data_IF_415742089965
#
_entry.id   IF_415742089965
#
_cell.length_a   1.000
_cell.length_b   1.000
_cell.length_c   1.000
_cell.angle_alpha   90.00
_cell.angle_beta   90.00
_cell.angle_gamma   90.00
#
_symmetry.space_group_name_H-M   'P 1'
#
loop_
_entity.id
_entity.type
_entity.pdbx_description
1 polymer ?
#
# COMPACT_ATOMS: atom_id res chain seq x y z
N UNK A 1 46.57 17.28 72.68
CA UNK A 1 46.45 17.77 70.97
C UNK A 1 47.28 16.79 70.21
N UNK A 2 46.83 15.93 69.22
CA UNK A 2 46.89 15.01 68.37
C UNK A 2 48.31 14.21 68.57
N UNK A 3 47.99 12.75 68.97
CA UNK A 3 48.80 11.64 68.39
C UNK A 3 47.91 10.42 68.43
N UNK A 4 48.56 9.33 67.60
CA UNK A 4 48.04 8.59 66.62
C UNK A 4 47.47 6.97 66.65
N UNK A 5 47.00 6.24 65.80
CA UNK A 5 47.11 4.75 65.65
C UNK A 5 45.88 4.09 66.64
N UNK A 6 45.87 2.72 66.48
CA UNK A 6 45.81 2.08 64.77
C UNK A 6 44.03 1.64 64.34
N UNK A 7 44.66 0.98 63.22
CA UNK A 7 43.74 -0.51 62.35
C UNK A 7 42.91 -1.57 63.40
N UNK A 8 41.72 -1.39 63.17
CA UNK A 8 41.17 -3.33 63.29
C UNK A 8 40.23 -3.69 62.14
N UNK A 9 40.44 -4.50 61.70
CA UNK A 9 40.13 -5.52 61.25
C UNK A 9 38.65 -6.29 61.23
N UNK A 10 37.84 -6.14 60.37
CA UNK A 10 36.65 -6.65 60.02
C UNK A 10 36.16 -7.80 59.22
N UNK A 11 35.72 -8.62 59.69
CA UNK A 11 35.41 -10.00 58.38
C UNK A 11 34.33 -10.01 57.99
N UNK A 12 34.25 -10.43 56.38
CA UNK A 12 33.26 -10.74 55.54
C UNK A 12 32.26 -11.48 56.27
N UNK A 13 30.73 -11.99 56.03
CA UNK A 13 30.11 -13.12 56.34
C UNK A 13 29.76 -13.19 54.60
N UNK A 14 30.17 -14.33 54.13
CA UNK A 14 29.93 -15.35 52.93
C UNK A 14 28.14 -15.53 53.46
N UNK A 15 27.48 -15.37 52.92
CA UNK A 15 25.89 -15.75 52.81
C UNK A 15 25.15 -15.48 51.47
N UNK A 16 25.12 -16.73 50.17
CA UNK A 16 24.53 -16.96 49.26
C UNK A 16 23.27 -17.18 48.97
N UNK A 17 22.24 -15.92 48.79
CA UNK A 17 20.99 -16.18 48.98
C UNK A 17 20.57 -16.49 46.86
N UNK A 18 19.21 -17.65 46.89
CA UNK A 18 19.35 -17.86 45.84
C UNK A 18 18.63 -16.98 44.64
N UNK A 19 18.94 -16.84 43.85
CA UNK A 19 18.35 -16.36 42.65
C UNK A 19 17.10 -15.84 42.67
N UNK A 20 17.06 -14.56 42.39
CA UNK A 20 16.15 -14.26 42.20
C UNK A 20 15.90 -14.25 40.44
N UNK A 21 14.14 -14.66 40.22
CA UNK A 21 14.04 -14.47 38.59
C UNK A 21 13.96 -12.61 38.21
N UNK A 22 14.50 -12.39 36.89
CA UNK A 22 14.16 -11.15 36.37
C UNK A 22 12.42 -10.59 36.90
N UNK A 23 11.86 -9.62 36.71
CA UNK A 23 10.71 -9.39 36.57
C UNK A 23 10.29 -9.99 35.33
N UNK A 24 9.15 -10.26 34.87
CA UNK A 24 8.27 -10.44 34.14
C UNK A 24 7.12 -9.40 33.60
N UNK A 25 8.00 -8.31 32.71
CA UNK A 25 7.18 -7.01 32.73
C UNK A 25 5.64 -7.54 31.80
N UNK A 26 4.89 -6.78 32.21
CA UNK A 26 3.36 -7.37 31.11
C UNK A 26 3.49 -6.49 30.41
N UNK A 27 3.81 -7.52 29.08
CA UNK A 27 3.73 -6.91 27.49
C UNK A 27 2.59 -6.22 26.96
N UNK A 28 1.21 -6.26 28.17
CA UNK A 28 0.38 -6.14 27.38
C UNK A 28 -0.21 -4.54 27.84
N UNK A 29 0.57 -3.21 28.62
CA UNK A 29 -0.05 -2.02 28.86
C UNK A 29 0.85 -1.25 27.22
N UNK A 30 1.61 -1.36 26.63
CA UNK A 30 2.00 -0.23 25.58
C UNK A 30 1.24 -0.96 24.14
N UNK A 31 0.51 -1.89 24.06
CA UNK A 31 -0.20 -1.93 22.60
C UNK A 31 -1.42 -0.95 22.76
N UNK A 32 -2.45 -0.90 23.67
CA UNK A 32 -3.34 0.07 24.23
C UNK A 32 -3.08 1.36 23.29
N UNK A 33 -2.03 2.30 24.08
CA UNK A 33 -1.48 3.25 23.81
C UNK A 33 -0.88 3.64 22.43
N UNK A 34 -0.36 2.63 21.53
CA UNK A 34 0.37 2.69 20.25
C UNK A 34 -0.85 2.35 19.31
N UNK A 35 -2.38 1.40 19.09
CA UNK A 35 -3.13 1.58 18.38
C UNK A 35 -3.58 2.98 18.34
N UNK A 36 -3.95 3.66 19.35
CA UNK A 36 -4.05 5.32 19.33
C UNK A 36 -3.84 6.03 18.28
N UNK A 37 -2.19 5.90 18.07
CA UNK A 37 -1.47 6.88 16.87
C UNK A 37 -1.45 5.95 15.75
N UNK A 38 -1.62 5.51 15.43
CA UNK A 38 -1.71 4.28 14.05
C UNK A 38 -3.15 5.15 13.53
N UNK A 39 -4.48 4.72 14.69
CA UNK A 39 -5.43 5.11 14.46
C UNK A 39 -5.62 6.61 13.86
N UNK A 40 -4.54 7.93 14.79
CA UNK A 40 -5.08 9.32 14.21
C UNK A 40 -4.68 9.64 13.02
N UNK A 41 -3.50 8.91 12.33
CA UNK A 41 -3.60 8.97 10.71
C UNK A 41 -4.85 8.73 10.07
N UNK A 42 -5.20 7.42 10.56
CA UNK A 42 -6.20 7.02 9.20
C UNK A 42 -7.49 7.55 9.33
N UNK A 43 -7.26 7.83 11.24
CA UNK A 43 -8.53 8.91 11.56
C UNK A 43 -8.94 10.36 10.64
N UNK A 44 -7.57 11.06 10.95
CA UNK A 44 -7.86 12.49 9.72
C UNK A 44 -7.96 11.85 8.05
N UNK A 45 -7.54 10.92 7.68
CA UNK A 45 -7.96 10.63 6.39
C UNK A 45 -9.12 10.27 6.27
N UNK A 46 -10.06 9.51 7.40
CA UNK A 46 -10.83 8.92 7.50
C UNK A 46 -11.97 10.38 7.22
N UNK A 47 -12.00 11.24 8.25
CA UNK A 47 -12.38 11.91 8.93
C UNK A 47 -12.72 13.32 7.67
N UNK A 48 -11.81 13.63 6.51
CA UNK A 48 -11.66 14.25 5.57
C UNK A 48 -13.11 13.62 4.89
N UNK A 49 -12.59 12.24 4.70
CA UNK A 49 -13.63 11.62 3.53
C UNK A 49 -15.22 11.61 4.35
N UNK A 50 -15.53 11.12 5.53
CA UNK A 50 -16.54 11.22 6.39
C UNK A 50 -17.03 12.40 6.56
N UNK A 51 -16.40 13.85 6.54
CA UNK A 51 -16.99 15.24 6.28
C UNK A 51 -17.55 15.42 4.88
N UNK A 52 -17.06 15.00 3.83
CA UNK A 52 -17.66 15.08 2.60
C UNK A 52 -18.86 14.37 2.33
N UNK A 53 -19.18 13.30 3.18
CA UNK A 53 -20.44 12.49 3.21
C UNK A 53 -21.63 12.66 3.94
N UNK A 54 -22.05 14.12 4.07
CA UNK A 54 -23.55 14.22 4.90
C UNK A 54 -25.10 13.94 3.87
N UNK A 55 -24.74 12.29 4.71
CA UNK A 55 -25.68 11.51 4.82
C UNK A 55 -27.20 11.68 4.29
N UNK A 56 -27.66 11.82 3.20
CA UNK A 56 -28.97 11.61 2.45
C UNK A 56 -28.91 10.57 1.83
N UNK A 57 -27.95 9.61 1.24
CA UNK A 57 -27.80 8.63 0.54
C UNK A 57 -26.70 7.62 0.64
N UNK A 58 -27.02 6.84 1.30
CA UNK A 58 -26.29 5.12 1.52
C UNK A 58 -26.26 4.13 0.42
N UNK A 59 -26.81 4.94 -0.72
CA UNK A 59 -26.70 4.37 -1.96
C UNK A 59 -25.26 4.63 -2.74
N UNK A 60 -24.40 3.43 -3.17
CA UNK A 60 -23.31 3.06 -4.33
C UNK A 60 -23.30 3.79 -5.02
N UNK A 61 -24.25 4.13 -6.03
CA UNK A 61 -24.63 4.70 -7.14
C UNK A 61 -26.41 5.06 -6.80
N UNK A 62 -26.33 6.84 -7.05
CA UNK A 62 -27.66 7.35 -6.96
C UNK A 62 -28.21 6.80 -8.02
N UNK A 63 -29.52 7.07 -7.96
CA UNK A 63 -30.89 6.47 -8.84
C UNK A 63 -30.44 7.25 -10.46
N UNK A 64 -30.46 8.70 -10.46
CA UNK A 64 -30.22 9.49 -11.62
C UNK A 64 -28.85 9.13 -12.02
N UNK A 65 -27.95 8.31 -11.45
CA UNK A 65 -26.81 7.45 -12.37
C UNK A 65 -27.05 6.52 -13.00
N UNK A 66 -28.19 5.70 -12.59
CA UNK A 66 -28.75 4.40 -12.85
C UNK A 66 -29.46 4.41 -14.02
N UNK A 67 -30.49 5.65 -13.98
CA UNK A 67 -31.36 5.83 -15.00
C UNK A 67 -30.65 5.95 -15.93
N UNK A 68 -29.34 7.18 -15.94
CA UNK A 68 -28.87 7.24 -17.26
C UNK A 68 -28.06 5.77 -17.63
N UNK A 69 -27.39 4.97 -17.55
CA UNK A 69 -26.94 3.81 -17.39
C UNK A 69 -28.08 3.49 -18.27
N UNK A 70 -29.27 3.04 -17.58
CA UNK A 70 -30.23 2.17 -18.33
C UNK A 70 -30.97 2.67 -19.40
N UNK A 71 -30.73 4.21 -19.79
CA UNK A 71 -31.71 4.64 -20.80
C UNK A 71 -30.34 4.48 -21.91
N UNK A 72 -28.95 4.71 -21.45
CA UNK A 72 -27.69 4.45 -22.33
C UNK A 72 -27.37 3.04 -23.03
N UNK A 73 -27.48 2.61 -22.13
CA UNK A 73 -26.55 1.25 -22.22
C UNK A 73 -26.89 0.54 -21.23
N UNK A 74 -28.49 -0.42 -21.51
CA UNK A 74 -29.35 -1.18 -20.81
C UNK A 74 -28.21 -2.85 -20.63
N UNK A 75 -27.12 -2.66 -21.22
CA UNK A 75 -26.58 -4.08 -21.37
C UNK A 75 -25.61 -4.05 -19.85
N UNK A 76 -25.11 -3.35 -19.33
CA UNK A 76 -23.81 -2.94 -18.94
C UNK A 76 -24.35 -2.48 -16.92
N UNK A 77 -25.73 -3.13 -17.03
CA UNK A 77 -26.00 -2.98 -15.79
C UNK A 77 -26.74 -3.83 -15.56
N UNK A 78 -26.86 -4.96 -14.72
CA UNK A 78 -28.00 -5.74 -13.94
C UNK A 78 -28.81 -4.95 -13.36
N UNK A 79 -30.39 -5.53 -13.20
CA UNK A 79 -30.95 -5.51 -11.85
C UNK A 79 -30.75 -5.66 -10.89
N UNK A 80 -30.72 -4.68 -9.42
CA UNK A 80 -30.20 -5.31 -8.39
C UNK A 80 -31.22 -6.38 -7.83
N UNK A 81 -30.39 -7.58 -6.98
CA UNK A 81 -30.82 -8.76 -6.24
C UNK A 81 -29.79 -8.42 -5.37
N UNK A 82 -30.79 -8.91 -4.10
CA UNK A 82 -30.30 -9.25 -2.91
C UNK A 82 -29.24 -8.14 -2.42
N UNK A 83 -29.96 -6.65 -2.34
CA UNK A 83 -28.66 -5.88 -1.92
C UNK A 83 -27.41 -5.51 -2.84
N UNK A 84 -26.88 -6.84 -3.94
CA UNK A 84 -25.97 -6.42 -4.66
C UNK A 84 -26.40 -5.95 -6.06
N UNK A 85 -25.80 -5.49 -6.86
CA UNK A 85 -26.13 -5.44 -8.58
C UNK A 85 -24.88 -5.86 -9.27
N UNK A 86 -24.96 -6.08 -10.66
CA UNK A 86 -23.81 -6.60 -11.55
C UNK A 86 -23.57 -5.03 -12.50
N UNK A 87 -22.13 -4.81 -12.81
CA UNK A 87 -21.74 -3.76 -13.57
C UNK A 87 -20.67 -4.55 -13.84
N UNK A 88 -21.03 -4.48 -15.84
CA UNK A 88 -19.84 -4.86 -16.65
C UNK A 88 -18.26 -3.97 -16.30
N UNK A 89 -17.59 -4.74 -16.18
CA UNK A 89 -16.20 -4.23 -16.30
C UNK A 89 -15.69 -3.33 -17.32
N UNK A 90 -16.32 -3.40 -18.77
CA UNK A 90 -16.11 -2.73 -19.69
C UNK A 90 -16.69 -0.96 -19.16
N UNK A 91 -17.36 -0.71 -18.52
CA UNK A 91 -17.35 0.59 -18.02
C UNK A 91 -16.55 1.39 -16.80
N UNK A 92 -15.65 0.28 -16.15
CA UNK A 92 -15.15 0.36 -15.00
C UNK A 92 -13.22 0.14 -16.55
N UNK A 93 -13.03 -0.59 -16.41
CA UNK A 93 -11.58 -0.44 -17.23
C UNK A 93 -11.87 0.37 -18.25
N UNK A 94 -10.46 1.06 -18.82
CA UNK A 94 -10.11 2.01 -19.86
C UNK A 94 -10.24 1.17 -21.07
N UNK A 95 -10.73 1.73 -21.69
CA UNK A 95 -10.64 1.00 -23.38
C UNK A 95 -9.31 0.68 -23.79
N UNK A 96 -8.83 -0.28 -23.31
CA UNK A 96 -7.37 -0.92 -23.72
C UNK A 96 -7.59 -1.06 -24.81
N UNK A 97 -6.46 -0.01 -25.38
CA UNK A 97 -5.82 -0.22 -26.42
C UNK A 97 -4.75 -1.18 -27.18
N UNK A 98 -5.70 -2.45 -26.52
CA UNK A 98 -5.23 -4.05 -27.06
C UNK A 98 -5.16 -3.83 -28.13
N UNK A 99 -4.44 -3.58 -29.02
CA UNK A 99 -3.69 -3.78 -30.33
C UNK A 99 -4.09 -5.30 -30.16
N UNK A 100 -5.13 -5.42 -31.31
CA UNK A 100 -4.84 -6.89 -31.51
C UNK A 100 -3.97 -7.21 -32.22
N UNK A 101 -2.56 -7.80 -31.37
CA UNK A 101 -1.74 -8.17 -31.88
C UNK A 101 -1.94 -9.21 -32.96
N UNK A 102 -1.92 -8.85 -33.69
CA UNK A 102 -1.75 -9.27 -35.08
C UNK A 102 -1.12 -10.33 -35.48
N UNK A 103 -2.00 -11.78 -35.26
CA UNK A 103 -0.97 -12.89 -35.69
C UNK A 103 -0.96 -13.11 -36.75
N UNK A 104 -0.42 -12.59 -37.53
CA UNK A 104 -0.23 -12.78 -38.78
C UNK A 104 0.39 -14.06 -39.09
N UNK A 105 0.39 -15.24 -39.31
CA UNK A 105 -0.51 -15.64 -40.79
C UNK A 105 -1.19 -16.95 -41.06
N UNK A 106 -2.47 -17.25 -40.95
CA UNK A 106 -2.77 -18.45 -41.52
C UNK A 106 -4.83 -18.08 -41.72
N UNK A 107 -5.16 -17.93 -42.94
CA UNK A 107 -6.68 -17.51 -43.14
C UNK A 107 -7.51 -18.39 -42.37
N UNK A 108 -8.06 -18.43 -41.32
CA UNK A 108 -9.32 -19.26 -40.79
C UNK A 108 -10.36 -17.92 -40.72
N UNK A 109 -11.59 -18.01 -41.33
CA UNK A 109 -12.80 -17.29 -41.28
C UNK A 109 -13.13 -17.63 -39.58
N UNK A 110 -12.81 -17.09 -38.88
CA UNK A 110 -13.49 -17.37 -37.19
C UNK A 110 -13.99 -16.08 -37.05
N UNK A 111 -15.08 -16.34 -36.81
CA UNK A 111 -16.36 -15.42 -36.59
C UNK A 111 -15.81 -14.92 -34.63
N UNK A 112 -15.68 -13.42 -35.11
CA UNK A 112 -15.18 -12.79 -33.75
C UNK A 112 -16.23 -13.46 -32.65
N UNK A 113 -15.26 -14.24 -31.79
CA UNK A 113 -16.11 -14.81 -30.69
C UNK A 113 -16.29 -13.71 -29.59
N UNK A 114 -17.51 -13.03 -29.34
CA UNK A 114 -17.70 -11.73 -28.32
C UNK A 114 -16.83 -12.45 -27.11
N UNK A 115 -16.22 -11.89 -26.53
CA UNK A 115 -15.24 -12.14 -25.33
C UNK A 115 -16.31 -12.19 -24.19
N UNK A 116 -16.77 -12.85 -23.56
CA UNK A 116 -18.21 -12.66 -22.27
C UNK A 116 -17.83 -11.12 -21.55
N UNK A 117 -19.17 -10.96 -21.64
CA UNK A 117 -18.89 -9.55 -21.04
C UNK A 117 -18.31 -9.96 -19.35
N UNK A 118 -17.46 -9.30 -18.91
CA UNK A 118 -17.15 -9.45 -17.66
C UNK A 118 -17.85 -8.79 -16.85
N UNK A 119 -18.72 -9.25 -15.79
CA UNK A 119 -19.50 -8.21 -14.97
C UNK A 119 -18.55 -8.25 -13.52
N UNK A 120 -18.45 -7.35 -12.63
CA UNK A 120 -18.19 -7.25 -11.09
C UNK A 120 -19.83 -7.38 -10.63
N UNK A 121 -19.74 -7.95 -9.07
CA UNK A 121 -20.75 -7.21 -8.29
C UNK A 121 -20.59 -6.69 -7.38
N UNK A 122 -21.41 -5.49 -7.34
CA UNK A 122 -21.14 -4.46 -6.11
C UNK A 122 -22.43 -4.14 -5.64
N UNK A 123 -22.27 -4.04 -3.93
CA UNK A 123 -23.27 -3.59 -3.33
C UNK A 123 -24.41 -2.45 -3.32
N UNK A 124 -25.64 -2.47 -3.29
CA UNK A 124 -26.09 -1.59 -3.75
C UNK A 124 -26.51 0.28 -2.29
N UNK A 125 -25.93 -0.53 -1.60
CA UNK A 125 -25.74 0.47 -0.07
C UNK A 125 -24.48 0.25 0.37
N UNK A 126 -23.48 1.11 0.96
CA UNK A 126 -22.30 1.29 1.58
C UNK A 126 -22.73 0.65 2.86
N UNK A 127 -23.50 0.49 3.76
CA UNK A 127 -23.52 -0.14 4.77
C UNK A 127 -24.42 -1.38 4.76
N UNK A 128 -23.75 -2.64 4.39
CA UNK A 128 -24.35 -3.75 4.33
C UNK A 128 -23.57 -4.86 4.11
N UNK A 129 -24.18 -6.02 4.38
CA UNK A 129 -23.03 -7.12 3.93
C UNK A 129 -22.27 -7.37 2.78
N UNK A 130 -23.27 -6.98 1.73
CA UNK A 130 -22.38 -7.12 0.39
C UNK A 130 -21.02 -6.35 -0.11
N UNK A 131 -20.85 -4.71 1.06
CA UNK A 131 -19.98 -4.32 1.36
C UNK A 131 -18.31 -5.16 1.87
N UNK A 132 -19.15 -6.10 2.39
CA UNK A 132 -17.41 -6.33 3.22
C UNK A 132 -17.57 -8.04 2.14
N UNK A 133 -18.24 -8.17 1.32
CA UNK A 133 -18.39 -9.48 0.70
C UNK A 133 -17.52 -8.83 -0.95
N UNK A 134 -18.12 -7.21 -1.15
CA UNK A 134 -16.93 -6.33 -1.88
C UNK A 134 -15.37 -6.12 -1.52
N UNK A 135 -14.75 -6.00 -0.38
CA UNK A 135 -14.07 -6.07 0.25
C UNK A 135 -13.45 -7.16 0.17
N UNK A 136 -13.85 -8.27 -0.01
CA UNK A 136 -12.79 -9.84 -0.08
C UNK A 136 -13.24 -10.60 0.77
N UNK A 137 -14.23 -10.66 1.84
CA UNK A 137 -14.97 -11.24 2.47
C UNK A 137 -16.03 -12.49 1.92
N UNK A 138 -15.85 -13.64 1.98
CA UNK A 138 -16.81 -14.38 2.00
C UNK A 138 -17.71 -14.33 2.30
N UNK A 139 -19.32 -15.07 1.53
CA UNK A 139 -20.48 -14.30 1.97
C UNK A 139 -20.78 -14.85 3.24
N UNK A 140 -20.54 -15.50 4.01
CA UNK A 140 -21.02 -16.09 5.00
C UNK A 140 -20.18 -15.01 6.24
N UNK A 141 -19.15 -14.75 5.78
CA UNK A 141 -17.83 -13.88 7.03
C UNK A 141 -18.72 -12.16 7.07
N UNK A 142 -19.11 -12.09 5.53
CA UNK A 142 -19.40 -10.70 5.23
C UNK A 142 -20.81 -10.77 6.34
N UNK A 143 -21.63 -11.87 6.32
CA UNK A 143 -23.23 -11.49 6.65
C UNK A 143 -22.62 -11.78 8.78
N UNK A 144 -21.46 -12.40 9.03
CA UNK A 144 -21.38 -12.08 10.27
C UNK A 144 -20.82 -10.69 10.81
N UNK A 145 -20.12 -10.51 10.10
CA UNK A 145 -19.33 -9.15 10.37
C UNK A 145 -20.34 -7.93 10.47
N UNK A 146 -21.18 -7.93 9.45
CA UNK A 146 -22.45 -6.87 9.42
C UNK A 146 -23.09 -7.42 10.41
N UNK A 147 -23.51 -8.37 10.67
CA UNK A 147 -24.49 -8.06 12.11
C UNK A 147 -23.99 -8.58 13.02
N UNK A 148 -22.71 -8.56 13.29
CA UNK A 148 -21.65 -7.90 15.00
C UNK A 148 -21.47 -6.16 14.62
N UNK A 149 -21.16 -5.74 13.49
CA UNK A 149 -21.35 -3.84 13.45
C UNK A 149 -22.57 -3.61 13.94
N UNK A 150 -23.44 -3.73 13.35
CA UNK A 150 -25.36 -3.69 13.48
C UNK A 150 -25.56 -3.72 14.68
N UNK A 151 -25.48 -4.67 15.62
CA UNK A 151 -25.38 -4.97 16.85
C UNK A 151 -25.06 -4.14 17.47
N UNK A 152 -23.96 -3.71 17.68
CA UNK A 152 -22.46 -2.83 18.43
C UNK A 152 -22.77 -1.66 18.67
N UNK A 153 -23.04 -1.12 17.31
CA UNK A 153 -23.00 0.14 16.87
C UNK A 153 -24.22 0.99 16.89
N UNK A 154 -24.84 2.36 17.10
CA UNK A 154 -26.15 2.86 16.43
C UNK A 154 -25.77 2.84 15.22
N UNK A 155 -26.63 2.98 13.97
CA UNK A 155 -26.59 3.45 12.95
C UNK A 155 -25.59 4.31 12.58
N UNK A 156 -25.71 5.86 12.70
CA UNK A 156 -25.17 6.70 12.27
C UNK A 156 -23.46 6.49 12.80
N UNK A 157 -23.22 5.96 13.22
CA UNK A 157 -21.68 5.61 13.65
C UNK A 157 -21.55 4.37 13.28
N UNK A 158 -21.57 3.59 11.81
CA UNK A 158 -20.91 2.34 11.25
C UNK A 158 -20.29 2.93 10.37
N UNK A 159 -18.88 2.55 10.58
CA UNK A 159 -17.59 2.77 9.64
C UNK A 159 -17.68 1.37 9.14
N UNK A 160 -18.13 0.95 8.29
CA UNK A 160 -17.52 -0.55 7.51
C UNK A 160 -16.00 -0.96 7.25
N UNK A 161 -15.44 0.01 7.47
CA UNK A 161 -13.59 -0.13 6.42
C UNK A 161 -12.84 -0.18 8.00
N UNK A 162 -13.50 0.57 8.87
CA UNK A 162 -12.40 0.76 10.39
C UNK A 162 -13.07 -1.16 10.88
N UNK A 163 -14.26 -1.42 10.36
CA UNK A 163 -15.12 -2.90 11.25
C UNK A 163 -13.90 -4.11 10.44
N UNK A 164 -13.91 -3.86 8.53
CA UNK A 164 -13.43 -4.49 8.42
C UNK A 164 -11.38 -4.68 8.61
N UNK A 165 -10.81 -3.60 8.50
CA UNK A 165 -9.54 -3.47 8.87
C UNK A 165 -9.41 -4.09 10.52
N UNK A 166 -9.83 -3.65 11.36
CA UNK A 166 -9.87 -4.41 12.96
C UNK A 166 -10.18 -6.07 13.13
N UNK A 167 -11.23 -6.32 11.64
CA UNK A 167 -11.18 -7.97 11.72
C UNK A 167 -9.90 -8.51 11.46
N UNK A 168 -9.37 -7.68 9.73
CA UNK A 168 -7.90 -8.55 9.86
C UNK A 168 -6.60 -8.85 10.28
N UNK A 169 -7.08 -7.34 11.37
CA UNK A 169 -6.05 -7.02 12.16
C UNK A 169 -5.66 -8.30 13.28
N UNK A 170 -7.07 -8.09 13.56
CA UNK A 170 -7.28 -9.38 15.19
C UNK A 170 -7.01 -10.76 15.07
N UNK A 171 -7.53 -11.41 13.56
CA UNK A 171 -7.35 -13.00 12.79
C UNK A 171 -5.95 -12.98 12.48
N UNK A 172 -5.22 -12.44 12.00
CA UNK A 172 -4.13 -12.13 11.26
C UNK A 172 -3.02 -11.47 12.63
N UNK A 173 -3.04 -10.97 13.76
CA UNK A 173 -2.55 -11.25 14.69
C UNK A 173 -1.35 -11.97 15.15
N UNK A 174 -1.59 -13.16 14.54
CA UNK A 174 -0.77 -14.71 14.93
C UNK A 174 -0.07 -15.02 13.95
N UNK A 175 -0.61 -14.00 12.68
CA UNK A 175 0.59 -14.78 10.85
C UNK A 175 1.80 -13.97 10.89
N UNK A 176 2.65 -14.49 11.29
CA UNK A 176 3.81 -13.69 11.64
C UNK A 176 4.58 -13.77 10.23
N UNK A 177 4.89 -14.81 9.73
CA UNK A 177 6.13 -14.94 8.83
C UNK A 177 5.95 -15.57 7.51
N UNK A 178 6.44 -16.21 6.48
CA UNK A 178 6.69 -16.78 5.20
C UNK A 178 6.27 -18.52 5.40
N UNK A 179 6.64 -18.87 6.73
CA UNK A 179 6.45 -20.29 7.42
C UNK A 179 5.00 -20.69 7.82
N UNK A 180 4.28 -19.43 8.23
CA UNK A 180 3.02 -19.46 8.76
C UNK A 180 2.27 -19.48 7.56
N UNK A 181 1.52 -20.31 8.13
CA UNK A 181 0.18 -20.80 6.97
C UNK A 181 -0.78 -19.73 6.58
N UNK A 182 -0.63 -19.15 6.21
CA UNK A 182 -1.33 -17.47 5.26
C UNK A 182 -2.47 -18.29 4.70
N UNK A 183 -2.67 -19.17 3.22
CA UNK A 183 -4.06 -19.38 3.18
C UNK A 183 -4.77 -19.82 4.68
N UNK A 184 -4.08 -20.91 5.58
CA UNK A 184 -5.09 -21.35 6.82
C UNK A 184 -5.91 -20.00 7.87
N UNK A 185 -4.98 -18.62 7.48
CA UNK A 185 -5.33 -17.29 7.92
C UNK A 185 -6.31 -17.05 7.17
N UNK A 186 -6.26 -17.16 6.25
CA UNK A 186 -7.09 -16.17 5.31
C UNK A 186 -8.56 -17.05 5.32
N UNK A 187 -8.60 -18.64 5.15
CA UNK A 187 -9.70 -19.34 5.55
C UNK A 187 -10.18 -18.48 6.68
N UNK A 188 -9.55 -18.73 7.42
CA UNK A 188 -10.05 -17.95 9.10
C UNK A 188 -10.59 -16.73 9.27
N UNK A 189 -9.70 -15.92 8.73
CA UNK A 189 -10.38 -14.21 8.32
C UNK A 189 -11.71 -14.43 7.56
N UNK A 190 -11.89 -15.31 6.63
CA UNK A 190 -13.17 -15.42 5.81
C UNK A 190 -12.57 -15.01 4.42
N UNK A 191 -11.48 -14.78 3.87
CA UNK A 191 -10.85 -13.94 2.82
C UNK A 191 -11.69 -14.73 1.60
N UNK A 192 -12.00 -14.39 0.28
CA UNK A 192 -12.07 -15.43 -0.70
C UNK A 192 -11.49 -15.99 -1.31
N UNK A 193 -11.12 -16.68 -2.09
CA UNK A 193 -10.43 -17.72 -3.19
C UNK A 193 -9.74 -16.81 -4.03
N UNK A 194 -10.10 -15.77 -4.07
CA UNK A 194 -9.66 -14.77 -5.82
C UNK A 194 -8.67 -14.01 -5.20
N UNK A 195 -8.54 -13.22 -4.11
CA UNK A 195 -7.24 -12.94 -3.05
C UNK A 195 -6.74 -13.64 -2.52
N UNK A 196 -7.09 -15.18 -2.25
CA UNK A 196 -5.60 -16.15 -1.75
C UNK A 196 -5.01 -16.34 -2.96
N UNK A 197 -5.88 -16.97 -4.03
CA UNK A 197 -5.29 -17.29 -5.33
C UNK A 197 -3.91 -15.89 -5.51
N UNK A 198 -4.12 -14.80 -5.63
CA UNK A 198 -3.59 -13.73 -5.93
C UNK A 198 -2.03 -13.99 -5.06
N UNK A 199 -2.41 -14.39 -3.63
CA UNK A 199 -1.22 -14.13 -2.69
C UNK A 199 -0.59 -15.63 -2.64
N UNK A 200 -1.40 -16.40 -3.39
CA UNK A 200 -0.14 -17.99 -3.82
C UNK A 200 0.14 -17.78 -5.27
N UNK A 201 0.04 -16.50 -6.09
CA UNK A 201 0.45 -16.68 -7.16
C UNK A 201 2.44 -16.45 -7.25
N UNK A 202 3.25 -17.26 -7.72
CA UNK A 202 4.85 -17.37 -7.52
C UNK A 202 5.11 -15.92 -8.21
N UNK A 203 4.86 -15.00 -8.86
CA UNK A 203 5.27 -13.63 -9.51
C UNK A 203 4.79 -12.78 -8.28
N UNK A 204 4.21 -12.76 -7.51
CA UNK A 204 4.16 -11.88 -6.09
C UNK A 204 5.35 -12.19 -5.25
N UNK A 205 5.67 -13.39 -4.57
CA UNK A 205 6.26 -14.16 -3.82
C UNK A 205 7.42 -12.70 -3.45
N UNK A 206 7.56 -12.31 -4.25
CA UNK A 206 9.00 -11.20 -4.40
C UNK A 206 9.08 -10.31 -3.42
N UNK A 207 7.33 -10.00 -3.30
CA UNK A 207 7.42 -8.67 -2.57
C UNK A 207 6.27 -9.06 -1.29
N UNK A 208 5.36 -10.14 -1.47
CA UNK A 208 4.74 -10.32 -0.45
C UNK A 208 5.63 -10.72 1.08
N UNK A 209 6.80 -11.17 1.26
CA UNK A 209 7.47 -10.83 2.30
C UNK A 209 7.72 -9.53 3.16
N UNK A 210 7.55 -8.58 2.33
CA UNK A 210 8.08 -7.10 2.78
C UNK A 210 6.61 -6.42 3.68
N UNK A 211 5.87 -6.93 3.87
CA UNK A 211 4.42 -6.72 5.10
C UNK A 211 4.27 -8.28 5.41
N UNK A 212 3.61 -7.57 6.77
CA UNK A 212 2.54 -9.06 6.50
C UNK A 212 1.30 -9.15 6.42
N UNK A 213 0.39 -10.34 6.08
CA UNK A 213 -0.41 -10.66 5.82
C UNK A 213 -1.77 -9.30 6.46
N UNK A 214 -1.47 -9.23 7.21
CA UNK A 214 -2.69 -8.31 7.74
C UNK A 214 -2.39 -7.08 7.44
N UNK A 215 -0.99 -6.74 6.63
CA UNK A 215 -1.03 -5.26 6.29
C UNK A 215 -1.11 -5.16 4.79
N UNK A 216 -0.83 -6.59 4.13
CA UNK A 216 -1.65 -6.83 2.90
C UNK A 216 -2.84 -6.72 2.57
N UNK A 217 -3.47 -7.45 3.54
CA UNK A 217 -5.02 -7.26 3.42
C UNK A 217 -5.69 -6.18 4.40
N UNK A 218 -5.43 -5.11 4.55
CA UNK A 218 -5.89 -4.17 4.82
C UNK A 218 -5.80 -3.05 3.64
N UNK A 219 -4.54 -3.53 3.04
CA UNK A 219 -4.46 -2.55 1.94
C UNK A 219 -5.22 -2.82 0.99
N UNK A 220 -5.50 -3.99 0.91
CA UNK A 220 -6.63 -4.56 -0.69
C UNK A 220 -7.76 -4.34 0.08
N UNK A 221 -8.23 -4.12 1.33
CA UNK A 221 -9.56 -4.01 1.99
C UNK A 221 -10.05 -2.03 1.82
N UNK A 222 -9.04 -1.18 2.03
CA UNK A 222 -9.07 0.18 1.80
C UNK A 222 -8.85 0.48 0.28
N UNK A 223 -8.06 -0.25 -0.68
CA UNK A 223 -8.44 -0.18 -1.93
C UNK A 223 -9.53 -0.55 -2.76
N UNK A 224 -10.02 -1.40 -1.96
CA UNK A 224 -11.47 -1.56 -2.45
C UNK A 224 -12.40 -1.00 -2.12
N UNK A 225 -12.17 -0.33 -0.74
CA UNK A 225 -13.79 1.03 -0.14
C UNK A 225 -13.28 1.79 -0.93
N UNK A 226 -11.91 2.58 -1.78
CA UNK A 226 -12.23 3.92 -2.09
C UNK A 226 -12.08 3.18 -4.10
N UNK A 227 -12.21 2.19 -4.32
CA UNK A 227 -12.54 1.58 -5.73
C UNK A 227 -14.39 1.75 -5.19
N UNK A 228 -14.75 1.72 -4.60
CA UNK A 228 -16.64 1.97 -4.68
C UNK A 228 -16.83 2.96 -4.32
N UNK A 229 -16.10 3.56 -3.46
CA UNK A 229 -16.91 5.11 -3.20
C UNK A 229 -16.15 6.15 -4.02
N UNK A 230 -15.01 6.02 -4.90
CA UNK A 230 -15.24 6.36 -6.36
C UNK A 230 -16.00 6.33 -7.68
N UNK A 231 -16.48 5.35 -7.60
CA UNK A 231 -17.55 4.24 -8.15
C UNK A 231 -18.77 4.99 -8.83
N UNK A 232 -19.43 6.09 -8.90
CA UNK A 232 -20.43 6.90 -9.16
C UNK A 232 -19.92 7.73 -10.08
N UNK A 233 -18.92 8.56 -9.49
CA UNK A 233 -18.24 9.53 -10.01
C UNK A 233 -17.51 8.81 -11.39
N UNK A 234 -17.09 7.46 -11.11
CA UNK A 234 -16.58 6.92 -12.44
C UNK A 234 -17.51 6.43 -13.40
N UNK A 235 -18.98 6.04 -13.04
CA UNK A 235 -19.66 5.71 -13.82
C UNK A 235 -20.17 7.05 -14.65
N UNK A 236 -20.29 7.99 -13.80
CA UNK A 236 -20.73 9.43 -14.27
C UNK A 236 -20.28 10.20 -15.81
N UNK A 237 -18.79 10.01 -15.50
CA UNK A 237 -17.51 9.76 -16.70
C UNK A 237 -17.91 9.37 -17.94
N UNK A 238 -17.29 8.28 -17.71
CA UNK A 238 -17.76 7.15 -18.47
C UNK A 238 -18.81 7.53 -19.81
N UNK A 239 -20.37 7.81 -19.48
CA UNK A 239 -21.29 8.18 -19.56
C UNK A 239 -21.31 9.44 -20.25
N UNK A 240 -20.57 10.33 -19.71
CA UNK A 240 -20.44 11.63 -20.15
C UNK A 240 -19.26 12.02 -21.65
N UNK A 241 -18.51 10.77 -21.81
CA UNK A 241 -17.44 11.21 -22.47
C UNK A 241 -18.22 10.91 -23.78
N UNK A 242 -18.04 11.77 -24.86
CA UNK A 242 -18.59 11.89 -25.92
C UNK A 242 -17.85 10.37 -26.82
N UNK A 243 -18.66 9.57 -27.11
CA UNK A 243 -18.17 8.48 -27.99
C UNK A 243 -17.43 9.10 -29.52
N UNK A 244 -16.27 9.70 -29.34
CA UNK A 244 -14.89 10.03 -30.34
C UNK A 244 -14.50 8.56 -30.98
N UNK A 245 -15.31 8.63 -32.04
CA UNK A 245 -14.50 8.00 -32.77
C UNK A 245 -13.47 7.46 -32.77
N UNK A 246 -13.25 5.86 -32.66
CA UNK A 246 -11.60 5.49 -32.53
C UNK A 246 -10.70 6.06 -33.97
N UNK A 247 -10.12 7.73 -33.56
CA UNK A 247 -9.28 8.51 -34.43
C UNK A 247 -7.84 8.07 -33.71
N UNK A 248 -7.44 6.93 -34.48
CA UNK A 248 -6.30 6.66 -34.00
C UNK A 248 -4.99 7.23 -33.75
N UNK A 249 -5.38 7.30 -32.55
CA UNK A 249 -3.88 7.83 -32.16
C UNK A 249 -2.65 7.08 -32.75
N UNK A 250 -2.01 7.82 -33.34
CA UNK A 250 -1.18 7.49 -34.14
C UNK A 250 0.06 6.74 -33.01
N UNK A 251 0.44 6.03 -33.34
CA UNK A 251 2.15 5.47 -31.94
C UNK A 251 2.67 6.63 -31.86
N UNK A 252 2.18 7.81 -31.20
CA UNK A 252 3.45 8.93 -31.09
C UNK A 252 4.13 8.19 -30.31
N UNK A 253 5.95 8.17 -30.87
CA UNK A 253 6.16 7.28 -29.85
C UNK A 253 7.16 7.71 -28.67
N UNK A 254 5.96 7.46 -27.44
CA UNK A 254 5.97 7.99 -25.76
C UNK A 254 7.27 8.24 -25.76
N UNK A 255 7.63 9.58 -25.66
CA UNK A 255 9.33 10.20 -24.89
C UNK A 255 9.01 9.51 -23.33
N UNK A 256 9.23 8.38 -23.13
CA UNK A 256 10.18 8.12 -21.69
C UNK A 256 10.57 9.39 -20.94
N UNK A 257 10.28 9.96 -20.18
CA UNK A 257 10.80 11.29 -19.40
C UNK A 257 12.16 10.59 -19.06
N UNK A 258 12.91 11.59 -19.64
CA UNK A 258 14.64 11.17 -20.05
C UNK A 258 15.12 11.57 -18.80
N UNK A 259 14.95 11.26 -17.51
CA UNK A 259 15.45 11.86 -16.43
C UNK A 259 16.83 12.72 -16.60
N UNK A 260 16.51 14.18 -16.14
CA UNK A 260 17.28 15.20 -16.70
C UNK A 260 18.78 14.50 -16.16
N UNK A 261 19.94 15.00 -16.65
CA UNK A 261 21.50 15.18 -16.01
C UNK A 261 21.66 15.59 -14.77
N UNK A 262 22.13 14.53 -14.02
CA UNK A 262 22.46 14.59 -12.98
C UNK A 262 21.19 14.66 -12.10
N UNK A 263 20.20 13.41 -12.54
CA UNK A 263 18.80 13.38 -11.87
C UNK A 263 19.08 11.97 -11.76
N UNK A 264 18.00 11.45 -10.66
CA UNK A 264 17.52 9.83 -10.40
C UNK A 264 16.37 9.37 -10.56
N UNK A 265 15.69 8.32 -11.50
CA UNK A 265 14.05 8.46 -11.95
C UNK A 265 14.35 7.60 -10.59
N UNK A 266 12.79 7.52 -9.95
CA UNK A 266 12.56 6.85 -8.80
C UNK A 266 11.04 6.60 -8.58
N UNK A 267 10.78 5.18 -8.25
CA UNK A 267 8.66 5.08 -8.73
C UNK A 267 8.39 4.70 -7.17
N UNK A 268 6.97 4.71 -7.20
CA UNK A 268 6.35 3.87 -6.32
C UNK A 268 5.24 3.78 -7.01
N UNK A 269 4.69 2.65 -6.98
CA UNK A 269 3.12 1.99 -7.30
C UNK A 269 1.99 2.56 -6.02
N UNK A 270 1.03 3.32 -6.44
CA UNK A 270 0.20 2.86 -5.63
C UNK A 270 -1.78 3.10 -6.21
N UNK A 271 -2.18 2.87 -5.29
CA UNK A 271 -3.77 3.06 -5.79
C UNK A 271 -3.80 4.89 -6.07
N UNK A 272 -4.67 5.28 -7.14
CA UNK A 272 -5.21 6.24 -7.71
C UNK A 272 -5.52 7.22 -6.60
N UNK A 273 -6.29 7.27 -5.93
CA UNK A 273 -6.79 8.09 -4.44
C UNK A 273 -5.83 8.42 -3.66
N UNK A 274 -4.51 7.66 -3.56
CA UNK A 274 -3.29 8.29 -2.81
C UNK A 274 -2.62 8.83 -4.14
N UNK A 275 -2.78 9.27 -4.92
CA UNK A 275 -1.97 10.04 -5.80
C UNK A 275 -2.52 11.31 -6.15
N UNK A 276 -3.67 11.06 -6.09
CA UNK A 276 -5.04 11.88 -6.45
C UNK A 276 -4.27 12.72 -5.93
N UNK A 277 -4.40 14.30 -6.58
CA UNK A 277 -3.51 15.63 -5.95
C UNK A 277 -2.18 15.81 -5.95
N UNK A 278 -1.43 14.79 -5.52
CA UNK A 278 0.08 14.70 -5.85
C UNK A 278 0.59 15.68 -6.73
N UNK A 279 0.02 16.29 -8.04
CA UNK A 279 0.75 17.45 -8.61
C UNK A 279 -0.54 18.31 -9.37
N UNK A 280 0.14 19.35 -8.74
CA UNK A 280 -1.20 20.38 -9.27
C UNK A 280 -0.83 21.12 -10.80
N UNK A 281 -1.34 22.18 -11.40
CA UNK A 281 -1.61 22.56 -12.54
C UNK A 281 -0.18 23.21 -12.84
N UNK A 282 0.08 24.25 -12.04
CA UNK A 282 1.27 24.94 -12.16
C UNK A 282 2.90 23.97 -11.45
N UNK A 283 2.37 22.51 -10.96
CA UNK A 283 3.60 22.11 -11.19
C UNK A 283 4.09 21.76 -9.75
N UNK A 284 3.46 22.20 -8.59
CA UNK A 284 3.52 22.34 -7.20
C UNK A 284 3.21 21.05 -7.01
N UNK A 285 4.17 19.95 -5.85
CA UNK A 285 3.53 18.90 -5.81
C UNK A 285 3.43 18.59 -4.14
N UNK A 286 2.59 17.84 -3.64
CA UNK A 286 2.49 17.48 -2.54
C UNK A 286 2.47 15.85 -2.36
N UNK A 287 3.42 15.29 -1.53
CA UNK A 287 3.59 14.03 -1.34
C UNK A 287 3.17 13.27 0.11
N UNK A 288 2.25 14.10 0.58
CA UNK A 288 1.95 13.69 1.81
C UNK A 288 0.87 12.57 1.88
N UNK A 289 0.71 12.31 0.51
CA UNK A 289 -0.41 10.80 0.77
C UNK A 289 0.32 9.32 0.37
N UNK A 290 1.38 10.18 -0.40
CA UNK A 290 2.30 8.98 -0.54
C UNK A 290 2.76 8.34 0.52
N UNK A 291 2.94 8.61 1.83
CA UNK A 291 3.72 8.14 2.78
C UNK A 291 3.08 7.11 3.00
N UNK A 292 3.86 5.51 3.67
CA UNK A 292 4.13 4.39 4.15
C UNK A 292 3.45 4.71 5.65
N UNK A 293 2.79 3.63 5.99
CA UNK A 293 2.81 3.65 7.55
C UNK A 293 3.46 2.94 8.08
N UNK A 294 3.61 3.15 8.94
CA UNK A 294 4.76 2.71 10.18
C UNK A 294 4.01 1.15 10.79
N UNK A 295 4.93 0.33 11.04
CA UNK A 295 6.55 0.26 11.18
C UNK A 295 7.16 -0.33 9.86
N UNK A 296 7.70 0.43 9.06
CA UNK A 296 8.55 0.17 8.14
C UNK A 296 10.38 0.09 8.30
N UNK A 297 10.79 -0.39 7.06
CA UNK A 297 12.48 -0.31 7.04
C UNK A 297 13.03 0.25 8.10
N UNK A 298 13.01 1.66 7.94
CA UNK A 298 13.74 2.66 8.66
C UNK A 298 12.84 3.92 9.62
N UNK A 299 11.50 3.46 9.83
CA UNK A 299 10.63 4.35 10.69
C UNK A 299 9.82 3.39 11.33
N UNK A 300 9.87 3.71 12.78
CA UNK A 300 8.70 3.13 13.39
C UNK A 300 7.51 4.03 13.30
N UNK A 301 7.07 5.56 12.52
CA UNK A 301 6.07 6.04 12.42
C UNK A 301 5.81 6.10 10.79
N UNK A 302 6.38 5.51 9.87
CA UNK A 302 6.59 5.83 8.45
C UNK A 302 7.33 6.46 8.13
N UNK A 303 7.36 6.81 6.76
CA UNK A 303 8.11 7.45 5.71
C UNK A 303 7.32 7.72 4.40
N UNK A 304 8.33 8.55 3.51
CA UNK A 304 8.43 8.75 2.26
C UNK A 304 8.74 7.86 1.39
N UNK A 305 8.39 6.57 0.98
CA UNK A 305 9.72 5.64 0.23
C UNK A 305 9.04 5.49 -1.21
N UNK A 306 10.36 5.52 -1.94
CA UNK A 306 10.76 5.08 -3.57
C UNK A 306 12.08 3.85 -3.78
N UNK A 307 11.72 3.49 -4.57
CA UNK A 307 12.86 2.76 -5.01
C UNK A 307 13.09 3.38 -6.85
N UNK A 308 14.73 2.78 -6.86
CA UNK A 308 14.72 3.50 -8.22
C UNK A 308 14.46 2.02 -9.13
N UNK A 309 14.54 1.02 -8.67
CA UNK A 309 14.06 -0.41 -9.40
C UNK A 309 12.41 -0.22 -10.02
N UNK A 310 12.05 -0.03 -10.97
CA UNK A 310 11.11 -0.30 -11.76
C UNK A 310 9.89 -1.41 -11.99
N UNK A 311 10.78 -2.53 -11.71
CA UNK A 311 10.28 -3.47 -11.54
C UNK A 311 9.70 -3.94 -10.44
N UNK A 312 10.24 -3.43 -9.26
CA UNK A 312 9.77 -3.94 -7.84
C UNK A 312 8.22 -2.62 -7.60
N UNK A 313 8.35 -1.43 -8.13
CA UNK A 313 6.91 -1.02 -8.36
C UNK A 313 6.23 -1.53 -8.91
N UNK A 314 6.67 -2.40 -10.41
CA UNK A 314 5.72 -2.95 -11.25
C UNK A 314 4.93 -4.55 -10.34
N UNK A 315 5.85 -5.33 -9.68
CA UNK A 315 5.31 -6.09 -8.77
C UNK A 315 4.12 -5.38 -7.48
N UNK A 316 4.53 -4.32 -7.38
CA UNK A 316 3.76 -3.76 -6.26
C UNK A 316 2.00 -3.43 -7.03
N UNK A 317 2.32 -2.83 -8.30
CA UNK A 317 0.67 -2.07 -8.89
C UNK A 317 0.27 -3.83 -9.61
N UNK A 318 1.15 -5.13 -9.52
CA UNK A 318 0.52 -6.21 -10.47
C UNK A 318 -0.37 -6.98 -9.00
N UNK A 319 0.22 -7.41 -7.97
CA UNK A 319 -0.65 -7.68 -6.83
C UNK A 319 -1.91 -7.15 -6.77
N UNK A 320 -2.00 -5.72 -6.23
CA UNK A 320 -2.62 -5.08 -6.25
C UNK A 320 -4.01 -5.37 -7.68
N UNK A 321 -3.60 -5.38 -8.38
CA UNK A 321 -4.57 -5.59 -9.94
C UNK A 321 -5.04 -6.96 -9.45
N UNK A 322 -4.38 -8.01 -9.15
CA UNK A 322 -4.87 -9.05 -9.31
C UNK A 322 -5.59 -9.56 -7.93
N UNK A 323 -5.29 -8.74 -6.49
CA UNK A 323 -5.88 -9.12 -5.33
C UNK A 323 -7.11 -7.87 -5.66
N UNK A 324 -7.02 -7.03 -6.16
CA UNK A 324 -8.37 -6.08 -6.23
C UNK A 324 -8.30 -5.63 -7.77
N UNK A 325 -9.00 -6.36 -8.77
CA UNK A 325 -9.08 -5.75 -9.98
C UNK A 325 -9.64 -4.38 -10.76
N UNK A 326 -10.87 -4.20 -9.77
CA UNK A 326 -11.70 -3.00 -9.76
C UNK A 326 -10.68 -1.87 -9.16
N UNK A 327 -9.61 -1.87 -8.55
CA UNK A 327 -8.55 -0.65 -8.02
C UNK A 327 -8.17 -0.44 -9.11
N UNK A 328 -7.94 1.39 -9.15
CA UNK A 328 -7.04 2.12 -10.40
C UNK A 328 -5.84 2.35 -9.79
N UNK A 329 -4.60 2.83 -10.45
CA UNK A 329 -3.40 2.63 -9.96
C UNK A 329 -2.72 3.23 -10.71
N UNK A 330 -1.71 3.81 -10.25
CA UNK A 330 -0.67 4.67 -10.74
C UNK A 330 0.72 4.48 -10.32
N UNK A 331 1.87 4.83 -11.12
CA UNK A 331 3.12 4.47 -10.93
C UNK A 331 3.38 6.00 -10.67
N UNK A 332 3.62 6.70 -9.19
CA UNK A 332 4.42 7.68 -9.50
C UNK A 332 6.02 7.53 -9.60
N UNK A 333 6.25 8.49 -10.86
CA UNK A 333 7.68 8.78 -11.23
C UNK A 333 8.03 10.17 -10.53
N UNK A 334 9.28 10.06 -10.09
CA UNK A 334 9.92 11.90 -9.56
C UNK A 334 11.10 11.45 -10.39
N UNK A 335 11.87 12.28 -10.60
CA UNK A 335 13.03 12.74 -11.15
C UNK A 335 13.64 13.71 -9.93
N UNK A 336 14.50 13.23 -9.10
CA UNK A 336 15.58 14.14 -7.95
C UNK A 336 16.72 13.52 -8.04
N UNK A 337 16.87 15.31 -8.33
CA UNK A 337 18.82 15.71 -8.54
C UNK A 337 19.07 15.27 -7.81
N UNK A 338 20.89 14.84 -8.18
CA UNK A 338 21.68 14.54 -7.35
C UNK A 338 22.30 15.64 -6.24
N UNK A 339 21.95 16.82 -6.17
CA UNK A 339 22.10 17.74 -5.28
C UNK A 339 21.30 17.72 -4.09
N UNK A 340 19.65 17.01 -4.46
CA UNK A 340 18.99 17.03 -2.89
C UNK A 340 19.97 15.84 -2.24
N UNK A 341 20.17 14.86 -2.46
CA UNK A 341 20.99 13.95 -1.52
C UNK A 341 21.97 14.53 -1.04
N UNK A 342 22.70 15.18 -1.51
CA UNK A 342 24.24 16.15 -0.81
C UNK A 342 22.84 17.46 0.10
N UNK A 343 22.24 18.06 0.00
CA UNK A 343 21.70 18.94 0.71
C UNK A 343 20.92 18.22 2.01
N UNK A 344 20.20 17.61 1.40
CA UNK A 344 19.30 16.83 2.41
C UNK A 344 20.05 16.01 3.62
N UNK A 345 21.40 15.57 2.90
CA UNK A 345 22.49 14.67 3.68
C UNK A 345 21.88 13.18 4.01
N UNK A 346 21.96 12.34 2.64
CA UNK A 346 21.84 11.13 2.35
C UNK A 346 22.75 10.27 3.31
N UNK A 347 22.30 9.30 3.98
CA UNK A 347 22.73 8.35 4.75
C UNK A 347 22.93 6.97 3.60
N UNK A 348 23.88 6.58 3.28
CA UNK A 348 23.87 5.61 2.46
C UNK A 348 24.28 4.37 3.18
N UNK A 349 23.49 3.33 3.09
CA UNK A 349 23.89 2.27 3.75
C UNK A 349 24.27 1.17 3.02
N UNK A 350 24.84 0.10 3.33
CA UNK A 350 25.25 -1.28 2.75
C UNK A 350 24.38 -2.28 3.17
N UNK A 351 24.03 -3.40 2.80
CA UNK A 351 23.54 -4.53 3.98
C UNK A 351 24.56 -4.93 4.94
N UNK A 352 25.57 -4.88 4.67
CA UNK A 352 27.10 -5.36 5.84
C UNK A 352 27.01 -4.53 6.91
N UNK A 353 26.55 -3.32 6.74
CA UNK A 353 26.95 -2.01 7.89
C UNK A 353 26.05 -2.62 9.26
N UNK A 354 27.01 -2.64 10.08
CA UNK A 354 25.71 -2.77 11.53
C UNK A 354 24.85 -1.69 11.68
N UNK A 355 24.70 -0.55 11.28
CA UNK A 355 23.46 0.57 11.36
C UNK A 355 22.48 -0.05 10.70
N UNK A 356 22.87 -0.17 9.06
CA UNK A 356 21.49 -0.74 8.79
C UNK A 356 20.75 -1.69 9.13
N UNK A 357 21.62 -3.09 9.85
CA UNK A 357 20.93 -3.84 10.79
C UNK A 357 20.38 -3.79 11.37
N UNK A 358 20.64 -2.23 12.58
CA UNK A 358 20.12 -2.24 13.57
C UNK A 358 18.90 -1.02 13.35
N UNK A 359 19.01 -0.15 12.60
CA UNK A 359 17.80 0.20 11.85
C UNK A 359 16.97 -0.63 11.53
N UNK A 360 16.80 -1.37 10.74
CA UNK A 360 16.21 -2.38 10.30
C UNK A 360 15.75 -3.10 11.56
N UNK A 361 16.54 -3.84 12.56
CA UNK A 361 15.84 -4.46 13.96
C UNK A 361 15.21 -3.52 14.46
N UNK A 362 15.57 -2.75 14.97
CA UNK A 362 14.55 -1.71 15.97
C UNK A 362 13.46 -1.44 15.02
N UNK A 363 13.13 -0.76 13.79
CA UNK A 363 11.92 -0.19 13.46
C UNK A 363 11.26 -1.50 12.94
N UNK A 364 11.44 -2.14 12.68
CA UNK A 364 10.50 -3.33 12.25
C UNK A 364 9.97 -4.15 13.50
N UNK A 365 10.55 -4.07 14.97
CA UNK A 365 9.76 -4.23 16.14
C UNK A 365 9.09 -3.02 16.90
N UNK A 366 8.87 -1.83 15.79
CA UNK A 366 8.71 -1.03 16.81
C UNK A 366 9.27 -0.19 18.14
N UNK A 367 10.54 -0.53 18.19
CA UNK A 367 11.27 -0.29 19.25
C UNK A 367 12.01 1.01 19.33
N UNK A 368 12.09 1.27 20.00
CA UNK A 368 13.23 3.01 20.57
C UNK A 368 14.32 2.64 19.87
N UNK A 369 14.86 3.38 19.55
CA UNK A 369 16.84 3.46 18.92
C UNK A 369 17.13 3.70 20.00
N UNK A 370 18.37 2.80 19.83
CA UNK A 370 19.74 3.22 20.90
C UNK A 370 19.97 4.47 20.97
N UNK A 371 20.42 5.16 21.90
CA UNK A 371 20.43 6.82 22.00
C UNK A 371 21.37 7.18 21.07
N UNK A 372 22.82 6.34 20.47
CA UNK A 372 23.85 6.65 19.73
C UNK A 372 23.33 6.84 18.11
N UNK A 373 22.24 5.58 17.72
CA UNK A 373 21.70 5.22 16.45
C UNK A 373 20.73 6.26 16.26
N UNK A 374 19.93 6.82 17.40
CA UNK A 374 19.02 7.90 17.45
C UNK A 374 19.53 8.88 16.92
N UNK A 375 20.26 9.38 17.81
CA UNK A 375 21.25 10.98 17.39
C UNK A 375 21.78 10.52 16.06
N UNK A 376 22.68 9.26 15.43
CA UNK A 376 23.40 9.75 14.10
C UNK A 376 22.27 9.35 12.95
N UNK A 377 20.97 8.64 12.97
CA UNK A 377 19.83 9.28 12.46
C UNK A 377 19.15 10.45 12.01
N UNK A 378 19.14 10.76 13.43
CA UNK A 378 18.78 12.53 13.36
C UNK A 378 19.49 13.25 12.45
N UNK A 379 20.50 13.34 11.85
CA UNK A 379 21.71 13.71 11.15
C UNK A 379 21.36 13.77 9.69
N UNK A 380 20.79 12.72 9.40
CA UNK A 380 20.46 12.58 8.01
C UNK A 380 18.72 13.02 7.69
N UNK A 381 18.50 13.29 6.52
CA UNK A 381 16.97 13.73 5.78
C UNK A 381 16.58 12.76 5.29
N UNK A 382 17.33 11.93 4.85
CA UNK A 382 17.29 10.64 3.33
C UNK A 382 18.28 9.59 3.76
N UNK A 383 17.81 8.36 3.86
CA UNK A 383 18.52 6.93 3.81
C UNK A 383 18.18 6.50 2.57
N UNK A 384 19.16 5.79 2.18
CA UNK A 384 18.84 5.07 1.18
C UNK A 384 20.22 3.56 1.41
N UNK A 385 19.24 2.30 1.09
CA UNK A 385 19.25 1.34 2.01
C UNK A 385 18.80 0.03 0.68
N UNK A 386 18.71 -1.23 0.88
CA UNK A 386 18.24 -2.53 0.52
C UNK A 386 16.95 -2.26 0.93
N UNK A 387 15.95 -2.97 0.58
CA UNK A 387 14.51 -2.95 1.02
C UNK A 387 14.74 -4.60 1.75
N UNK A 388 14.18 -4.77 2.50
CA UNK A 388 13.43 -5.63 3.03
C UNK A 388 12.80 -6.46 2.78
N UNK A 389 13.36 -7.89 3.17
CA UNK A 389 12.64 -9.13 2.00
C UNK A 389 12.01 -9.74 3.78
N UNK A 390 11.66 -9.42 4.56
CA UNK A 390 10.67 -10.34 5.86
C UNK A 390 10.20 -9.10 6.62
N UNK A 391 8.93 -9.93 7.10
CA UNK A 391 8.46 -9.00 7.80
C UNK A 391 8.49 -8.69 8.82
N UNK A 392 7.37 -7.74 9.92
CA UNK A 392 7.75 -7.35 10.65
C UNK A 392 8.03 -7.90 12.22
N UNK A 393 7.17 -9.27 11.87
CA UNK A 393 7.62 -10.48 13.20
C UNK A 393 8.21 -11.24 13.48
N UNK A 394 9.22 -11.33 12.25
CA UNK A 394 10.64 -11.59 11.91
C UNK A 394 11.24 -11.69 13.13
N UNK A 395 11.52 -10.12 13.12
CA UNK A 395 12.50 -9.23 13.97
C UNK A 395 12.04 -9.26 15.49
N UNK A 396 10.49 -9.55 15.62
CA UNK A 396 10.45 -9.94 16.84
C UNK A 396 11.08 -11.03 17.41
N UNK A 397 11.14 -11.74 16.49
CA UNK A 397 11.77 -13.36 17.58
C UNK A 397 13.19 -13.59 17.13
N UNK A 398 13.81 -12.50 16.72
CA UNK A 398 15.13 -12.23 16.86
C UNK A 398 15.51 -11.63 18.18
N UNK A 399 16.63 -12.07 18.73
CA UNK A 399 17.20 -11.76 19.86
C UNK A 399 18.65 -10.22 19.76
N UNK A 400 19.09 -10.41 18.42
CA UNK A 400 19.82 -9.49 18.05
C UNK A 400 19.55 -8.60 16.56
N UNK A 401 19.99 -7.60 16.30
CA UNK A 401 20.79 -7.34 15.22
C UNK A 401 21.10 -8.06 14.05
N UNK A 402 22.53 -9.03 14.82
CA UNK A 402 23.23 -9.74 14.16
C UNK A 402 22.68 -10.88 13.51
N UNK A 403 21.43 -11.18 14.02
CA UNK A 403 20.81 -12.42 13.25
C UNK A 403 20.32 -12.17 12.09
N UNK A 404 20.54 -10.89 11.45
CA UNK A 404 19.64 -10.01 10.02
C UNK A 404 21.05 -10.11 8.88
N UNK A 405 20.68 -11.66 8.24
CA UNK A 405 21.34 -12.13 6.89
C UNK A 405 21.08 -11.91 5.32
N UNK A 406 21.44 -12.18 4.30
CA UNK A 406 21.32 -11.52 3.14
C UNK A 406 19.94 -12.28 2.84
N UNK A 407 19.16 -13.26 3.33
CA UNK A 407 18.05 -13.37 2.74
C UNK A 407 16.76 -12.62 3.40
N UNK A 408 17.32 -11.86 4.15
CA UNK A 408 16.32 -10.61 4.19
C UNK A 408 16.28 -9.26 3.38
N UNK A 409 17.17 -9.91 2.63
CA UNK A 409 17.02 -8.65 1.09
C UNK A 409 16.06 -8.94 0.12
N UNK A 410 15.62 -7.86 -0.51
CA UNK A 410 14.94 -8.54 -1.74
C UNK A 410 15.87 -8.33 -2.50
N UNK A 411 15.80 -9.84 -3.30
CA UNK A 411 16.77 -9.88 -4.54
C UNK A 411 16.11 -10.19 -5.80
N UNK A 412 16.65 -9.71 -6.96
CA UNK A 412 15.98 -10.40 -7.97
C UNK A 412 17.06 -11.16 -8.81
N UNK A 413 16.73 -12.56 -9.36
CA UNK A 413 17.84 -13.20 -9.68
C UNK A 413 17.25 -13.81 -11.89
N UNK A 414 17.71 -12.17 -12.37
CA UNK A 414 17.18 -12.60 -13.21
C UNK A 414 17.60 -14.05 -14.20
N UNK A 415 17.04 -15.15 -15.11
CA UNK A 415 17.20 -16.30 -15.59
C UNK A 415 18.75 -16.59 -15.99
N UNK A 416 19.00 -15.18 -16.73
CA UNK A 416 20.64 -15.36 -17.90
C UNK A 416 21.64 -14.65 -17.15
N UNK A 417 21.11 -13.98 -15.50
CA UNK A 417 22.14 -13.13 -14.62
C UNK A 417 22.79 -13.89 -13.61
N UNK A 418 24.36 -14.17 -13.60
CA UNK A 418 25.04 -14.81 -12.29
C UNK A 418 24.99 -13.75 -11.27
N UNK A 419 24.57 -12.00 -11.24
CA UNK A 419 24.54 -11.52 -10.48
C UNK A 419 23.14 -11.23 -9.92
N UNK A 420 23.26 -11.13 -8.80
CA UNK A 420 22.13 -10.76 -7.91
C UNK A 420 21.61 -9.50 -7.71
N UNK A 421 20.78 -9.01 -8.24
CA UNK A 421 20.19 -7.59 -8.58
C UNK A 421 19.26 -7.79 -6.80
N UNK A 422 20.16 -6.56 -6.04
CA UNK A 422 19.88 -6.14 -4.87
C UNK A 422 18.76 -5.18 -5.14
N UNK A 423 17.53 -5.46 -4.50
CA UNK A 423 16.60 -4.13 -4.66
C UNK A 423 16.98 -2.80 -3.24
N UNK A 424 16.73 -1.31 -3.76
CA UNK A 424 17.04 -0.46 -3.14
C UNK A 424 16.18 0.64 -2.74
N UNK A 425 16.09 0.90 -1.65
CA UNK A 425 14.41 2.41 -1.23
C UNK A 425 15.78 3.14 -0.99
N UNK A 426 14.94 4.58 -1.45
CA UNK A 426 15.26 6.12 -0.55
C UNK A 426 13.93 6.56 -0.03
N UNK A 427 14.31 6.65 1.48
CA UNK A 427 13.26 6.72 2.59
C UNK A 427 13.66 8.44 3.05
N UNK A 428 12.68 9.07 2.89
CA UNK A 428 12.81 10.36 3.26
C UNK A 428 11.80 10.23 4.64
N UNK A 429 13.06 10.48 6.15
CA UNK A 429 12.86 10.43 7.41
C UNK A 429 12.40 11.44 8.11
N UNK A 430 12.44 12.76 7.47
CA UNK A 430 12.00 13.87 7.99
C UNK A 430 11.20 14.95 7.23
N UNK A 431 10.58 15.35 7.90
CA UNK A 431 9.35 16.34 7.01
C UNK A 431 10.00 17.17 6.23
N UNK A 432 10.77 18.35 7.39
CA UNK A 432 11.67 18.92 6.52
C UNK A 432 12.52 18.90 4.86
N UNK A 433 13.24 17.05 5.34
CA UNK A 433 13.42 17.02 4.24
C UNK A 433 12.76 16.80 2.79
N UNK A 434 11.44 15.96 3.34
CA UNK A 434 10.24 15.93 2.17
C UNK A 434 9.69 17.57 1.43
N UNK A 435 9.70 18.37 2.12
CA UNK A 435 9.49 19.62 1.76
C UNK A 435 10.73 20.10 0.70
N UNK A 436 11.95 20.54 1.18
CA UNK A 436 12.98 20.32 -0.19
C UNK A 436 12.85 19.65 -0.48
N UNK A 437 12.39 18.38 -0.80
CA UNK A 437 12.18 17.12 -2.28
C UNK A 437 10.98 17.78 -2.96
N UNK A 438 10.01 18.34 -2.24
CA UNK A 438 8.99 18.77 -3.37
C UNK A 438 9.41 20.10 -3.84
N UNK A 439 9.99 20.62 -3.73
CA UNK A 439 10.87 22.14 -4.26
C UNK A 439 11.78 21.77 -5.27
N UNK A 440 12.33 20.89 -4.77
CA UNK A 440 13.88 20.68 -5.44
C UNK A 440 12.98 19.42 -6.82
N UNK A 441 11.79 18.92 -6.70
CA UNK A 441 11.31 17.70 -7.72
C UNK A 441 10.21 18.72 -8.72
N UNK A 442 9.95 19.95 -8.42
CA UNK A 442 8.85 20.82 -8.77
C UNK A 442 8.63 21.25 -10.24
N UNK A 443 7.84 20.67 -10.76
CA UNK A 443 7.64 20.03 -12.58
C UNK A 443 8.30 18.97 -13.04
N UNK A 444 8.59 17.94 -12.33
CA UNK A 444 9.31 17.15 -12.14
C UNK A 444 9.04 15.44 -12.00
N UNK A 445 7.28 15.69 -11.60
CA UNK A 445 6.92 14.61 -11.04
C UNK A 445 6.02 14.32 -12.29
N UNK A 446 5.83 12.84 -12.70
CA UNK A 446 4.99 12.00 -13.49
C UNK A 446 4.18 10.99 -13.05
N UNK A 447 3.17 10.76 -13.72
CA UNK A 447 1.90 9.67 -13.69
C UNK A 447 1.91 8.50 -14.54
N UNK A 448 2.15 7.39 -14.36
CA UNK A 448 2.22 6.17 -15.01
C UNK A 448 1.00 5.43 -15.25
N UNK A 449 0.32 5.10 -16.22
CA UNK A 449 -0.71 3.66 -15.91
C UNK A 449 -0.37 2.28 -15.93
N UNK A 450 -0.03 1.49 -15.04
CA UNK A 450 0.53 0.69 -15.28
C UNK A 450 -0.18 -0.82 -16.51
N UNK A 451 -1.14 -0.68 -16.04
CA UNK A 451 -2.52 -1.57 -17.16
C UNK A 451 -1.99 -1.01 -18.37
N UNK A 452 -2.09 0.01 -19.08
CA UNK A 452 -1.46 0.55 -20.20
C UNK A 452 0.28 -0.27 -20.50
N UNK A 453 1.16 -0.39 -19.79
CA UNK A 453 2.61 -0.70 -20.10
C UNK A 453 3.36 0.30 -19.63
N UNK A 454 3.13 1.31 -18.40
CA UNK A 454 3.70 2.09 -17.68
C UNK A 454 3.21 3.58 -18.29
N UNK A 455 2.50 3.47 -19.36
CA UNK A 455 1.96 4.43 -20.44
C UNK A 455 1.98 5.87 -19.45
N UNK A 456 2.64 7.19 -19.95
CA UNK A 456 2.87 8.34 -19.20
C UNK A 456 0.99 9.13 -18.91
N UNK A 457 1.22 10.02 -18.31
CA UNK A 457 0.25 10.47 -18.14
C UNK A 457 0.38 11.94 -18.57
N UNK A 458 0.02 12.71 -19.63
CA UNK A 458 0.99 14.29 -19.92
C UNK A 458 0.62 15.51 -18.63
N UNK A 459 -0.88 15.10 -19.09
CA UNK A 459 -1.31 16.28 -17.54
C UNK A 459 -2.07 15.58 -16.56
N UNK A 460 -1.11 15.43 -15.44
CA UNK A 460 -1.36 14.44 -13.92
C UNK A 460 -2.56 15.49 -13.31
N UNK A 461 -2.43 16.16 -13.45
CA UNK A 461 -3.52 17.07 -12.67
C UNK A 461 -4.76 16.98 -13.17
N UNK A 462 -5.20 16.59 -14.70
CA UNK A 462 -6.66 16.38 -15.24
C UNK A 462 -6.40 14.83 -15.40
N UNK A 463 -5.27 14.28 -14.96
CA UNK A 463 -5.71 12.60 -14.45
C UNK A 463 -6.61 12.55 -13.74
N UNK A 464 -7.44 11.84 -13.70
CA UNK A 464 -8.47 11.43 -13.04
C UNK A 464 -8.34 9.40 -13.19
N UNK A 465 -9.08 9.54 -12.09
CA UNK A 465 -9.50 7.76 -12.45
C UNK A 465 -9.75 7.88 -13.69
N UNK A 466 -9.55 6.59 -14.54
CA UNK A 466 -9.66 6.21 -15.82
C UNK A 466 -11.38 6.89 -16.26
N UNK A 467 -12.16 7.17 -15.38
CA UNK A 467 -13.31 7.96 -15.33
C UNK A 467 -13.20 9.29 -14.50
N UNK A 468 -12.65 10.55 -14.60
CA UNK A 468 -12.95 11.98 -14.75
C UNK A 468 -12.85 12.79 -15.66
N UNK A 469 -12.85 13.07 -16.96
CA UNK A 469 -12.60 14.04 -17.93
C UNK A 469 -14.00 14.78 -18.05
N UNK A 470 -14.19 16.23 -17.34
CA UNK A 470 -14.79 17.21 -17.61
C UNK A 470 -15.28 17.43 -18.73
#
# INVERSE_FOLDING_TARGET
MHNPRPASLWQWPTTVSPKQKPPTYPSGGFRRALNNSINQSINLSLLTLHTQYTMSDDLIIPDNVLERIEGQHPSLIGSAKDGRRQISLTLLTPPSSSSSRSVSSSSTTSTAAERPARYITIPTHLKSSATFEFFGFTPNRAAKLYERLASKIPSERLCVLEWALNWVEHICADIQDSTDNWDFAMEQAGIKDEIKTAFADPKHSHILHIQSLSCWLSEIIETSFNALIDLSDKLLTELSRPQTSLQGSGDDPYTVPQAPSGHISLFKSVEYARCQGCISEDGTVDLSRLQSTGPTDFCHRGGLYFTHQMWVATHYSALINDACPVADRRTVEIHVPLAHFQSAKMWELQFEDAEFKQLLFYSRREERYPKDLSKKRSNYGVINAPICHAHNKAFGKMKSWTEITSKHQLQSKEEDQTQVNVARQHVWIREEAVTQLEEDIFGKVYLRKPEQGFRLIPQPWLDVSAAVKG
#
